data_IF_909229679392
#
_entry.id   IF_909229679392
#
_cell.length_a   1.000
_cell.length_b   1.000
_cell.length_c   1.000
_cell.angle_alpha   90.00
_cell.angle_beta   90.00
_cell.angle_gamma   90.00
#
_symmetry.space_group_name_H-M   'P 1'
#
loop_
_entity.id
_entity.type
_entity.pdbx_description
1 polymer ?
#
# COMPACT_ATOMS: atom_id res chain seq x y z
N UNK A 1 -15.02 7.62 3.13
CA UNK A 1 -15.85 7.19 2.23
C UNK A 1 -17.10 8.43 1.03
N UNK A 2 -18.19 9.04 2.25
CA UNK A 2 -18.89 9.97 2.00
C UNK A 2 -18.11 11.30 1.30
N UNK A 3 -17.14 12.02 1.89
CA UNK A 3 -16.24 13.11 1.79
C UNK A 3 -15.38 12.47 -0.04
N UNK A 4 -15.18 11.75 -0.28
CA UNK A 4 -14.02 11.25 -1.53
C UNK A 4 -15.43 10.99 -2.46
N UNK A 5 -16.54 10.72 -2.43
CA UNK A 5 -17.58 10.89 -3.31
C UNK A 5 -18.61 12.59 -3.81
N UNK A 6 -18.74 13.27 -2.84
CA UNK A 6 -18.60 14.55 -2.80
C UNK A 6 -17.15 15.26 -3.55
N UNK A 7 -16.28 15.30 -3.31
CA UNK A 7 -15.45 15.86 -3.78
C UNK A 7 -15.01 15.38 -5.41
N UNK A 8 -15.39 13.65 -5.89
CA UNK A 8 -15.32 13.96 -6.98
C UNK A 8 -16.68 13.94 -7.75
N UNK A 9 -17.99 14.63 -7.38
CA UNK A 9 -19.08 15.02 -7.91
C UNK A 9 -18.73 16.51 -7.73
N UNK A 10 -18.10 16.72 -6.85
CA UNK A 10 -18.40 18.55 -7.14
C UNK A 10 -17.30 19.07 -8.40
N UNK A 11 -16.02 18.00 -8.66
CA UNK A 11 -15.64 18.33 -9.45
C UNK A 11 -15.60 18.29 -10.29
N UNK A 12 -16.96 17.13 -11.04
CA UNK A 12 -17.48 16.72 -12.23
C UNK A 12 -18.76 17.39 -12.59
N UNK A 13 -19.02 18.31 -11.64
CA UNK A 13 -19.98 19.30 -11.76
C UNK A 13 -19.84 20.43 -11.81
N UNK A 14 -18.69 20.73 -12.00
CA UNK A 14 -17.58 22.26 -12.30
C UNK A 14 -16.88 21.96 -14.05
N UNK A 15 -15.97 20.78 -13.74
CA UNK A 15 -15.76 20.71 -15.64
C UNK A 15 -16.47 19.38 -15.68
N UNK A 16 -16.40 19.34 -17.58
CA UNK A 16 -16.75 18.18 -18.60
C UNK A 16 -15.70 17.31 -18.25
N UNK A 17 -16.04 15.81 -18.07
CA UNK A 17 -15.36 14.71 -17.89
C UNK A 17 -14.16 15.18 -18.46
N UNK A 18 -14.31 14.63 -20.03
CA UNK A 18 -13.56 14.76 -21.20
C UNK A 18 -12.41 15.59 -20.90
N UNK A 19 -12.10 16.42 -19.96
CA UNK A 19 -10.91 17.49 -19.87
C UNK A 19 -10.06 17.41 -18.69
N UNK A 20 -10.60 16.18 -17.95
CA UNK A 20 -9.69 15.73 -17.34
C UNK A 20 -8.60 14.48 -17.98
N UNK A 21 -7.02 15.19 -17.86
CA UNK A 21 -5.98 14.44 -18.27
C UNK A 21 -4.99 13.58 -16.75
N UNK A 22 -4.33 13.24 -16.99
CA UNK A 22 -3.22 12.30 -16.29
C UNK A 22 -2.84 13.63 -15.44
N UNK A 23 -3.21 14.16 -14.86
CA UNK A 23 -2.67 15.17 -13.96
C UNK A 23 -2.48 14.55 -12.49
N UNK A 24 -1.36 15.21 -12.04
CA UNK A 24 -1.03 15.24 -11.00
C UNK A 24 -2.17 15.41 -9.75
N UNK A 25 -2.68 16.65 -10.02
CA UNK A 25 -3.55 17.75 -9.06
C UNK A 25 -4.92 17.70 -10.29
N UNK A 26 -5.76 16.72 -9.67
CA UNK A 26 -7.12 17.35 -10.01
C UNK A 26 -7.96 18.38 -9.81
N UNK A 27 -7.25 18.30 -8.58
CA UNK A 27 -8.46 19.54 -7.53
C UNK A 27 -8.13 20.86 -7.99
N UNK A 28 -6.78 20.98 -7.86
CA UNK A 28 -6.26 22.43 -7.98
C UNK A 28 -6.54 22.66 -9.90
N UNK A 29 -6.20 21.74 -10.78
CA UNK A 29 -6.96 22.15 -12.14
C UNK A 29 -8.31 22.19 -11.94
N UNK A 30 -9.50 22.32 -11.34
CA UNK A 30 -10.49 22.13 -11.11
C UNK A 30 -10.85 23.74 -11.01
N UNK A 31 -10.29 24.12 -10.01
CA UNK A 31 -10.27 25.48 -9.32
C UNK A 31 -9.36 26.43 -10.24
N UNK A 32 -8.54 26.41 -10.96
CA UNK A 32 -8.10 26.91 -11.99
C UNK A 32 -9.11 26.98 -13.37
N UNK A 33 -9.95 25.78 -13.39
CA UNK A 33 -10.52 25.60 -15.06
C UNK A 33 -11.93 26.83 -14.65
N UNK A 34 -12.52 26.93 -13.24
CA UNK A 34 -13.71 27.83 -13.27
C UNK A 34 -12.96 29.49 -12.36
N UNK A 35 -11.57 29.91 -12.15
CA UNK A 35 -11.19 30.68 -12.17
C UNK A 35 -11.54 31.36 -10.70
N UNK A 36 -11.76 30.23 -9.63
CA UNK A 36 -11.96 30.23 -8.61
C UNK A 36 -10.97 31.26 -7.76
N UNK A 37 -11.27 32.23 -6.61
CA UNK A 37 -10.24 32.89 -5.63
C UNK A 37 -8.98 32.49 -5.58
N UNK A 38 -7.58 32.82 -5.89
CA UNK A 38 -6.56 32.96 -5.50
C UNK A 38 -6.33 32.16 -4.43
N UNK A 39 -7.31 32.67 -3.02
CA UNK A 39 -7.11 32.27 -1.65
C UNK A 39 -7.11 31.17 -1.57
N UNK A 40 -8.35 30.40 -1.74
CA UNK A 40 -9.09 28.91 -2.26
C UNK A 40 -8.33 28.15 -2.68
N UNK A 41 -7.81 28.42 -3.78
CA UNK A 41 -6.45 27.79 -4.32
C UNK A 41 -5.13 27.34 -3.48
N UNK A 42 -4.57 28.29 -2.60
CA UNK A 42 -3.40 28.68 -1.84
C UNK A 42 -4.00 27.44 -0.82
N UNK A 43 -5.00 27.58 0.04
CA UNK A 43 -5.60 27.07 1.11
C UNK A 43 -6.00 25.37 0.90
N UNK A 44 -6.16 24.96 -0.55
CA UNK A 44 -5.97 24.05 -0.78
C UNK A 44 -4.78 23.12 -1.49
N UNK A 45 -4.10 23.58 -2.12
CA UNK A 45 -2.99 23.44 -2.51
C UNK A 45 -1.79 22.91 -0.86
N UNK A 46 -1.56 23.80 -0.11
CA UNK A 46 -1.04 24.25 0.89
C UNK A 46 -1.25 22.99 1.62
N UNK A 47 -3.01 22.61 1.93
CA UNK A 47 -3.56 21.81 2.61
C UNK A 47 -3.26 20.06 2.62
N UNK A 48 -3.51 19.79 0.91
CA UNK A 48 -3.11 18.83 0.12
C UNK A 48 -1.79 18.41 0.50
N UNK A 49 -0.73 19.63 0.33
CA UNK A 49 0.67 19.53 0.71
C UNK A 49 0.91 18.81 2.36
N UNK A 50 0.92 19.16 2.75
CA UNK A 50 0.57 19.17 4.39
C UNK A 50 -0.20 17.37 4.77
N UNK A 51 -1.09 17.22 4.17
CA UNK A 51 -1.52 16.04 4.30
C UNK A 51 -1.38 15.03 3.63
N UNK A 52 -0.56 15.04 2.64
CA UNK A 52 0.33 13.94 1.73
C UNK A 52 1.41 14.02 2.52
N UNK A 53 1.97 14.96 2.84
CA UNK A 53 3.41 14.86 3.95
C UNK A 53 3.34 14.01 4.91
N UNK A 54 1.89 14.06 5.78
CA UNK A 54 1.74 13.68 7.00
C UNK A 54 1.64 12.35 6.46
N UNK A 55 0.79 11.94 5.76
CA UNK A 55 0.40 10.44 5.02
C UNK A 55 1.97 9.63 4.71
N UNK A 56 2.18 10.34 4.28
CA UNK A 56 3.51 9.50 3.70
C UNK A 56 5.02 9.32 5.17
N UNK A 57 4.80 10.44 5.72
CA UNK A 57 5.48 10.12 7.24
C UNK A 57 4.92 8.91 8.07
N UNK A 58 3.62 8.93 8.13
CA UNK A 58 2.84 8.35 8.90
C UNK A 58 3.11 6.20 8.10
N UNK A 59 3.19 5.83 6.63
CA UNK A 59 3.75 4.81 5.87
C UNK A 59 5.03 4.59 6.06
N UNK A 60 5.47 5.53 6.24
CA UNK A 60 7.64 5.13 6.28
C UNK A 60 7.62 4.56 7.41
N UNK A 61 6.84 5.32 8.41
CA UNK A 61 7.08 5.14 10.27
C UNK A 61 6.12 3.46 10.22
N UNK A 62 4.96 3.38 9.38
CA UNK A 62 4.30 2.18 9.70
C UNK A 62 5.40 0.76 8.67
N UNK A 63 5.81 1.02 7.83
CA UNK A 63 7.02 0.38 7.11
C UNK A 63 8.14 0.23 7.38
N UNK A 64 8.83 0.89 8.37
CA UNK A 64 10.21 0.31 8.96
C UNK A 64 9.06 -0.89 10.01
N UNK A 65 8.01 -0.91 10.84
CA UNK A 65 7.63 -1.70 11.82
C UNK A 65 7.57 -3.15 11.16
N UNK A 66 7.09 -2.76 10.00
CA UNK A 66 6.12 -4.15 9.31
C UNK A 66 8.15 -4.95 8.99
N UNK A 67 8.76 -4.35 8.90
CA UNK A 67 10.23 -4.87 7.88
C UNK A 67 10.75 -5.34 9.09
N UNK A 68 11.04 -4.95 10.58
CA UNK A 68 11.17 -5.25 11.82
C UNK A 68 10.68 -6.24 11.92
N UNK A 69 9.28 -6.37 12.18
CA UNK A 69 8.63 -7.62 12.42
C UNK A 69 9.05 -8.81 11.63
N UNK A 70 8.96 -8.62 9.90
CA UNK A 70 9.84 -9.50 9.40
C UNK A 70 11.07 -10.37 9.28
N UNK A 71 11.96 -9.31 10.08
CA UNK A 71 13.34 -9.56 10.38
C UNK A 71 13.52 -9.97 11.32
N UNK A 72 12.51 -10.00 12.51
CA UNK A 72 12.33 -10.80 13.77
C UNK A 72 12.00 -12.41 13.16
N UNK A 73 10.87 -12.17 12.58
CA UNK A 73 10.56 -13.74 12.12
C UNK A 73 11.53 -14.17 11.51
N UNK A 74 12.27 -14.17 10.43
CA UNK A 74 13.23 -14.55 9.58
C UNK A 74 14.69 -14.62 10.20
N UNK A 75 14.74 -14.31 11.50
CA UNK A 75 15.69 -13.99 11.99
C UNK A 75 17.02 -13.42 11.04
N UNK A 76 16.73 -12.49 11.03
CA UNK A 76 18.09 -11.57 9.98
C UNK A 76 18.80 -10.87 11.15
N UNK A 77 20.05 -10.70 10.19
CA UNK A 77 21.19 -10.55 11.20
C UNK A 77 21.18 -9.26 12.05
N UNK A 78 21.49 -9.45 13.29
CA UNK A 78 21.39 -8.15 14.20
C UNK A 78 21.14 -7.12 13.95
N UNK A 79 21.99 -6.54 13.21
CA UNK A 79 21.64 -4.64 13.06
C UNK A 79 20.75 -4.55 12.20
N UNK A 80 19.92 -5.51 11.74
CA UNK A 80 18.30 -4.88 10.97
C UNK A 80 17.62 -5.05 12.03
N UNK A 81 17.71 -5.69 13.03
CA UNK A 81 16.72 -6.20 14.16
C UNK A 81 16.66 -5.04 15.42
N UNK A 82 17.60 -4.28 15.01
CA UNK A 82 17.80 -3.34 16.12
C UNK A 82 16.42 -2.28 16.22
N UNK A 83 15.95 -2.45 17.85
CA UNK A 83 14.55 -1.84 18.23
C UNK A 83 15.15 -0.85 19.36
N UNK A 84 14.40 0.36 19.12
CA UNK A 84 14.96 1.27 20.23
C UNK A 84 13.96 1.53 21.39
N UNK A 85 13.35 1.08 22.46
CA UNK A 85 12.74 0.59 23.20
C UNK A 85 12.11 1.88 23.95
N UNK A 86 13.14 3.22 23.72
CA UNK A 86 12.88 4.33 24.29
C UNK A 86 11.96 5.55 23.28
N UNK A 87 12.16 4.76 21.99
CA UNK A 87 11.25 5.71 21.08
C UNK A 87 10.61 4.93 20.25
N UNK A 88 10.24 3.74 20.56
CA UNK A 88 9.24 3.25 20.12
C UNK A 88 9.35 2.29 18.58
N UNK A 89 10.87 2.82 18.22
CA UNK A 89 10.91 3.10 16.89
C UNK A 89 12.44 1.61 16.20
N UNK A 90 12.48 1.21 15.01
CA UNK A 90 13.48 0.72 14.40
C UNK A 90 14.09 1.49 13.83
N UNK A 91 15.00 1.92 14.22
CA UNK A 91 15.65 3.13 13.30
C UNK A 91 16.95 2.66 12.32
N UNK A 92 17.14 1.20 12.21
CA UNK A 92 17.47 0.37 11.07
C UNK A 92 16.59 0.46 10.30
N UNK A 93 15.68 -0.46 10.01
CA UNK A 93 14.24 -0.69 9.50
C UNK A 93 13.83 0.65 9.05
N UNK A 94 13.74 1.94 10.04
CA UNK A 94 12.79 2.69 9.63
C UNK A 94 13.73 3.59 8.43
N UNK A 95 15.11 3.76 8.36
CA UNK A 95 16.15 4.25 7.52
C UNK A 95 16.37 3.55 6.07
N UNK A 96 16.29 2.09 5.87
CA UNK A 96 16.08 1.48 4.68
C UNK A 96 14.40 1.86 4.41
N UNK A 97 13.75 1.63 4.65
CA UNK A 97 12.65 1.97 3.96
C UNK A 97 12.52 3.77 3.97
N UNK A 98 12.75 4.39 4.36
CA UNK A 98 13.15 5.96 4.00
C UNK A 98 13.53 5.82 2.70
N UNK A 99 14.99 5.52 2.92
CA UNK A 99 15.97 4.84 1.50
C UNK A 99 15.32 4.24 0.72
N UNK A 100 14.72 3.30 0.58
CA UNK A 100 13.55 2.54 -0.79
C UNK A 100 13.03 3.79 -1.28
N UNK A 101 12.02 4.56 -0.54
CA UNK A 101 11.06 5.55 -0.11
C UNK A 101 11.95 6.74 -1.40
N UNK A 102 12.98 7.20 -0.93
CA UNK A 102 13.64 8.07 -1.83
C UNK A 102 14.20 7.37 -3.42
N UNK A 103 14.09 6.28 -3.07
CA UNK A 103 14.94 5.90 -4.46
C UNK A 103 13.34 5.47 -5.83
N UNK A 104 12.26 4.96 -4.41
CA UNK A 104 11.31 5.37 -5.63
C UNK A 104 10.94 6.60 -6.06
N UNK A 105 11.16 7.55 -5.64
CA UNK A 105 11.09 8.97 -6.31
C UNK A 105 11.84 9.31 -7.59
N UNK A 106 12.88 8.63 -7.95
CA UNK A 106 13.76 8.54 -8.91
C UNK A 106 13.30 7.03 -10.07
N UNK A 107 12.27 6.22 -9.63
CA UNK A 107 11.66 6.05 -10.57
C UNK A 107 10.65 5.89 -11.76
N UNK A 108 10.81 7.36 -11.67
CA UNK A 108 10.22 8.06 -13.22
C UNK A 108 8.71 8.23 -13.32
N UNK A 109 7.75 7.31 -13.28
CA UNK A 109 5.97 7.52 -13.40
C UNK A 109 5.46 7.50 -11.95
N UNK A 110 4.90 8.30 -11.52
CA UNK A 110 4.27 8.00 -10.20
C UNK A 110 2.99 7.47 -10.40
N UNK A 111 2.69 7.55 -11.48
CA UNK A 111 0.90 6.64 -11.70
C UNK A 111 2.05 4.64 -11.90
N UNK A 112 3.01 4.85 -12.37
CA UNK A 112 2.95 3.03 -12.22
C UNK A 112 3.85 2.80 -11.06
N UNK A 113 4.33 3.66 -10.44
CA UNK A 113 4.61 3.54 -8.78
C UNK A 113 3.35 3.33 -7.55
N UNK A 114 2.35 3.96 -8.01
CA UNK A 114 1.23 3.85 -7.29
C UNK A 114 0.23 2.14 -8.16
N UNK A 115 0.58 2.37 -8.97
CA UNK A 115 0.22 0.82 -9.27
C UNK A 115 0.90 0.03 -8.79
N UNK A 116 1.83 0.04 -8.47
CA UNK A 116 2.74 -1.12 -8.34
C UNK A 116 2.77 -1.49 -6.74
N UNK A 117 2.53 -0.14 -5.80
CA UNK A 117 2.31 -0.30 -4.13
C UNK A 117 0.91 -0.62 -4.47
N UNK A 118 -0.40 -0.30 -5.09
CA UNK A 118 -1.56 -0.79 -4.90
C UNK A 118 -2.00 -2.14 -5.64
N UNK A 119 -0.88 -2.76 -6.30
CA UNK A 119 -0.73 -4.40 -6.75
C UNK A 119 -0.55 -5.10 -5.47
N UNK A 120 0.64 -4.30 -4.61
CA UNK A 120 0.92 -5.04 -3.32
C UNK A 120 0.05 -5.45 -2.15
N UNK A 121 -0.74 -3.90 -2.55
CA UNK A 121 -2.06 -3.90 -1.60
C UNK A 121 -3.35 -5.13 -1.60
N UNK A 122 -3.33 -5.31 -2.89
CA UNK A 122 -4.51 -6.15 -3.12
C UNK A 122 -4.56 -7.63 -3.34
N UNK A 123 -3.22 -7.35 -3.34
CA UNK A 123 -2.54 -8.99 -3.22
C UNK A 123 -2.65 -9.30 -1.98
N UNK A 124 -2.57 -8.36 -1.06
CA UNK A 124 -2.28 -8.91 0.58
C UNK A 124 -3.64 -9.25 0.85
N UNK A 125 -5.00 -8.19 0.85
CA UNK A 125 -6.03 -8.74 0.69
C UNK A 125 -6.91 -9.77 0.31
N UNK A 126 -6.53 -10.40 -1.13
CA UNK A 126 -6.80 -11.72 -1.29
C UNK A 126 -5.90 -12.75 -0.65
N UNK A 127 -4.49 -12.44 -0.26
CA UNK A 127 -4.30 -13.65 0.52
C UNK A 127 -4.84 -13.56 1.86
N UNK A 128 -5.19 -12.66 2.65
CA UNK A 128 -6.19 -12.22 3.55
C UNK A 128 -7.49 -12.87 4.07
N UNK A 129 -8.12 -12.86 2.55
CA UNK A 129 -9.20 -13.23 2.63
C UNK A 129 -9.22 -14.90 2.15
N UNK A 130 -8.14 -15.59 1.66
CA UNK A 130 -8.49 -16.51 1.40
C UNK A 130 -7.99 -17.31 2.43
N UNK A 131 -7.41 -16.74 3.36
CA UNK A 131 -6.67 -16.67 5.17
C UNK A 131 -8.19 -17.30 5.70
N UNK A 132 -9.06 -16.27 5.93
CA UNK A 132 -10.12 -16.37 6.78
C UNK A 132 -11.02 -17.39 6.52
N UNK A 133 -11.16 -17.83 4.89
CA UNK A 133 -11.61 -18.87 4.42
C UNK A 133 -10.72 -20.77 4.96
N UNK A 134 -10.07 -20.52 5.27
CA UNK A 134 -8.80 -21.62 5.65
C UNK A 134 -9.29 -21.56 7.21
N UNK A 135 -8.62 -20.56 7.63
CA UNK A 135 -8.69 -20.45 9.18
C UNK A 135 -10.40 -21.16 10.36
N UNK A 136 -11.39 -20.30 9.30
CA UNK A 136 -12.96 -21.22 9.32
C UNK A 136 -13.16 -22.46 9.10
N UNK A 137 -12.57 -23.06 8.26
CA UNK A 137 -12.87 -24.26 7.69
C UNK A 137 -11.63 -25.15 8.89
N UNK A 138 -10.69 -25.07 9.91
CA UNK A 138 -10.16 -24.78 10.79
C UNK A 138 -10.75 -25.27 12.24
N UNK A 139 -12.10 -24.65 12.19
CA UNK A 139 -12.99 -24.34 13.19
C UNK A 139 -12.30 -23.19 14.14
N UNK A 140 -11.35 -22.32 13.52
CA UNK A 140 -10.73 -21.20 14.19
C UNK A 140 -12.07 -19.99 14.15
N UNK A 141 -12.52 -19.36 15.42
CA UNK A 141 -13.47 -18.43 14.88
C UNK A 141 -12.94 -17.26 15.79
N UNK A 142 -12.43 -16.08 15.33
CA UNK A 142 -12.44 -14.90 15.72
C UNK A 142 -13.56 -14.03 16.56
N UNK A 143 -12.62 -13.43 17.62
CA UNK A 143 -13.88 -12.53 18.20
C UNK A 143 -14.77 -12.01 17.61
N UNK A 144 -14.75 -11.26 16.42
CA UNK A 144 -15.28 -10.41 15.56
C UNK A 144 -15.60 -11.78 14.49
N UNK A 145 -16.62 -11.58 13.83
CA UNK A 145 -17.60 -12.39 13.18
C UNK A 145 -17.59 -11.56 11.91
N UNK A 146 -17.30 -11.89 10.63
CA UNK A 146 -17.26 -11.06 9.39
C UNK A 146 -18.93 -11.49 8.89
N UNK A 147 -19.57 -10.71 8.96
CA UNK A 147 -21.11 -10.23 8.47
C UNK A 147 -21.42 -11.22 7.19
N UNK A 148 -22.71 -12.22 6.66
CA UNK A 148 -22.70 -12.76 5.53
C UNK A 148 -21.41 -13.83 5.03
N UNK A 149 -21.07 -14.01 6.14
CA UNK A 149 -19.69 -15.23 5.82
C UNK A 149 -20.76 -16.52 5.02
N UNK A 150 -20.40 -17.35 3.67
CA UNK A 150 -19.18 -17.27 3.07
C UNK A 150 -18.88 -15.58 1.95
N UNK A 151 -20.01 -15.29 1.56
CA UNK A 151 -20.51 -14.35 0.32
C UNK A 151 -20.29 -13.10 0.36
N UNK A 152 -19.85 -12.71 1.86
CA UNK A 152 -19.26 -11.55 1.95
C UNK A 152 -17.54 -11.46 1.18
N UNK A 153 -17.05 -12.67 1.75
CA UNK A 153 -15.71 -13.04 0.88
C UNK A 153 -15.13 -13.05 -0.32
N UNK A 154 -15.88 -14.51 -0.67
CA UNK A 154 -16.36 -14.19 -2.44
C UNK A 154 -16.52 -13.06 -3.18
N UNK A 155 -17.26 -12.43 -2.85
CA UNK A 155 -17.57 -11.11 -3.44
C UNK A 155 -16.45 -10.28 -3.24
N UNK A 156 -15.56 -10.07 -2.39
CA UNK A 156 -14.08 -9.80 -1.98
C UNK A 156 -13.51 -9.88 -2.99
N UNK A 157 -13.20 -11.54 -3.05
CA UNK A 157 -12.11 -12.02 -4.17
C UNK A 157 -12.46 -11.64 -5.48
N UNK A 158 -14.00 -11.95 -5.73
CA UNK A 158 -13.82 -11.58 -7.07
C UNK A 158 -13.71 -9.99 -7.36
N UNK A 159 -14.36 -9.21 -6.71
CA UNK A 159 -14.00 -8.00 -7.05
C UNK A 159 -12.68 -7.47 -6.86
N UNK A 160 -11.41 -8.21 -6.08
CA UNK A 160 -10.13 -7.56 -5.79
C UNK A 160 -9.58 -8.47 -7.49
N UNK A 161 -9.95 -9.58 -8.02
CA UNK A 161 -9.41 -10.11 -9.30
C UNK A 161 -9.73 -9.15 -10.16
N UNK A 162 -10.93 -8.82 -10.34
CA UNK A 162 -11.83 -8.14 -11.31
C UNK A 162 -10.79 -6.46 -11.26
N UNK A 163 -10.45 -5.88 -10.07
CA UNK A 163 -9.45 -4.83 -10.58
C UNK A 163 -8.13 -5.11 -10.90
N UNK A 164 -7.41 -5.99 -11.12
CA UNK A 164 -6.57 -6.88 -10.94
C UNK A 164 -6.30 -7.29 -12.92
N UNK A 165 -7.10 -7.05 -12.97
CA UNK A 165 -7.60 -7.08 -14.87
C UNK A 165 -7.37 -5.81 -15.56
N UNK A 166 -7.54 -5.00 -14.61
CA UNK A 166 -7.82 -3.48 -15.05
C UNK A 166 -6.14 -2.60 -15.02
N UNK A 167 -5.09 -3.81 -14.49
CA UNK A 167 -4.25 -2.28 -14.02
C UNK A 167 -3.16 -3.01 -15.49
N UNK A 168 -2.36 -1.54 -15.06
CA UNK A 168 -0.87 -1.67 -16.45
C UNK A 168 -0.57 -2.88 -16.19
N UNK A 169 0.31 -3.03 -17.33
CA UNK A 169 0.90 -4.69 -17.61
C UNK A 169 1.84 -4.11 -17.05
N UNK A 170 2.89 -3.30 -17.31
CA UNK A 170 4.16 -2.83 -17.06
C UNK A 170 4.35 -3.27 -15.12
N UNK A 171 3.18 -2.89 -14.30
CA UNK A 171 2.99 -2.94 -13.10
C UNK A 171 3.03 -4.29 -12.57
N UNK A 172 1.95 -5.06 -13.17
CA UNK A 172 1.85 -6.26 -13.40
C UNK A 172 2.72 -7.48 -13.07
N UNK A 173 3.92 -7.05 -14.73
CA UNK A 173 4.84 -7.88 -14.70
C UNK A 173 6.13 -7.95 -13.34
N UNK A 174 6.27 -6.42 -13.47
CA UNK A 174 7.07 -6.37 -11.98
C UNK A 174 6.98 -6.67 -10.80
N UNK A 175 5.52 -6.46 -10.47
CA UNK A 175 5.08 -7.29 -8.99
C UNK A 175 5.29 -8.85 -9.19
N UNK A 176 5.21 -9.24 -10.00
CA UNK A 176 5.15 -10.67 -10.31
C UNK A 176 6.63 -10.82 -10.32
N UNK A 177 7.31 -10.02 -10.59
CA UNK A 177 8.74 -10.82 -10.39
C UNK A 177 9.36 -10.21 -9.02
N UNK A 178 8.74 -9.22 -8.30
CA UNK A 178 9.35 -9.00 -7.50
C UNK A 178 8.33 -9.49 -6.17
N UNK A 179 7.06 -10.22 -6.86
CA UNK A 179 6.82 -11.52 -5.64
C UNK A 179 7.76 -13.18 -6.04
N UNK A 180 8.19 -13.43 -6.75
CA UNK A 180 8.59 -14.45 -7.47
C UNK A 180 10.13 -14.15 -6.24
N UNK A 181 10.68 -13.20 -6.30
CA UNK A 181 11.91 -12.70 -5.93
C UNK A 181 11.61 -12.74 -4.36
N UNK A 182 10.84 -12.25 -3.48
CA UNK A 182 10.10 -12.57 -2.09
C UNK A 182 10.04 -14.04 -1.51
N UNK A 183 9.32 -14.24 -2.78
CA UNK A 183 8.93 -15.94 -2.45
C UNK A 183 10.16 -16.75 -2.21
N UNK A 184 11.33 -16.68 -3.13
CA UNK A 184 12.59 -17.10 -3.49
C UNK A 184 13.73 -17.45 -2.20
N UNK A 185 13.79 -15.94 -1.96
CA UNK A 185 14.31 -15.31 -1.06
C UNK A 185 14.06 -16.06 0.66
N UNK A 186 12.28 -16.13 0.50
CA UNK A 186 11.84 -16.63 2.19
C UNK A 186 12.22 -18.18 2.14
N UNK A 187 12.11 -18.97 0.88
CA UNK A 187 12.41 -20.25 0.74
C UNK A 187 14.27 -20.44 0.93
N UNK A 188 15.10 -19.93 0.60
CA UNK A 188 16.35 -19.91 0.64
C UNK A 188 16.64 -19.59 2.27
N UNK A 189 15.97 -18.35 2.63
CA UNK A 189 16.14 -18.67 4.43
C UNK A 189 15.73 -19.66 5.14
N UNK A 190 14.72 -19.35 5.00
CA UNK A 190 13.69 -21.32 5.45
C UNK A 190 15.08 -22.53 5.56
N UNK A 191 15.48 -22.51 4.12
CA UNK A 191 16.27 -24.11 4.06
C UNK A 191 17.74 -23.73 4.76
N UNK A 192 17.99 -22.47 5.01
CA UNK A 192 18.66 -22.33 5.23
C UNK A 192 18.50 -22.52 7.20
N UNK A 193 17.70 -22.28 8.04
CA UNK A 193 17.60 -22.25 9.02
C UNK A 193 17.60 -23.49 9.39
N UNK A 194 16.44 -24.29 8.18
CA UNK A 194 16.80 -26.18 8.71
C UNK A 194 17.77 -27.01 8.68
N UNK A 195 18.93 -26.44 7.63
CA UNK A 195 20.25 -26.67 8.27
C UNK A 195 20.60 -26.42 9.61
N UNK A 196 20.91 -25.57 9.60
CA UNK A 196 21.47 -24.80 11.03
C UNK A 196 20.26 -25.42 12.36
N UNK A 197 19.14 -25.98 12.28
CA UNK A 197 18.36 -26.64 12.96
C UNK A 197 19.01 -28.07 13.28
N UNK A 198 19.95 -28.63 12.26
CA UNK A 198 20.24 -30.05 12.16
C UNK A 198 21.47 -30.62 12.71
N UNK A 199 22.08 -28.60 12.69
CA UNK A 199 23.76 -29.30 13.37
C UNK A 199 23.88 -28.85 14.37
#
# INVERSE_FOLDING_TARGET
MIFYILIVLSMLLLVPASKFTINADPLSFTLAYVHAPSWLHYLIDVGGMIATTSASLAMILMSGRTLYEIGKDMNFPSFLIKYNANKDVAPTATLISSLIAIISLFAGNVFIVASISNFGLLFSFLISSLAIIHFRRKGMIGSYKTPLYPWSVIITMILLLALLIGFPKEALIINLGVMLAIILISYILKDIREEKEKK
#
